data_IF_987837781665
#
_entry.id   IF_987837781665
#
_cell.length_a   1.000
_cell.length_b   1.000
_cell.length_c   1.000
_cell.angle_alpha   90.00
_cell.angle_beta   90.00
_cell.angle_gamma   90.00
#
_symmetry.space_group_name_H-M   'P 1'
#
loop_
_entity.id
_entity.type
_entity.pdbx_description
1 polymer ?
#
# COMPACT_ATOMS: atom_id res chain seq x y z
N UNK A 1 -52.75 4.80 -21.07
CA UNK A 1 -52.62 3.47 -19.74
C UNK A 1 -51.23 2.99 -19.48
N UNK A 2 -49.94 3.73 -19.94
CA UNK A 2 -49.01 2.98 -20.45
C UNK A 2 -47.92 3.27 -19.28
N UNK A 3 -48.34 4.38 -18.18
CA UNK A 3 -47.35 5.53 -17.02
C UNK A 3 -47.11 4.03 -16.36
N UNK A 4 -48.29 2.85 -15.75
CA UNK A 4 -47.38 2.22 -14.78
C UNK A 4 -45.98 1.05 -15.67
N UNK A 5 -46.12 0.71 -16.56
CA UNK A 5 -45.73 0.00 -17.37
C UNK A 5 -43.77 0.59 -17.17
N UNK A 6 -43.80 1.90 -17.37
CA UNK A 6 -42.36 2.66 -17.39
C UNK A 6 -42.06 2.57 -16.26
N UNK A 7 -42.87 3.15 -15.13
CA UNK A 7 -42.84 3.03 -13.92
C UNK A 7 -41.98 2.03 -12.93
N UNK A 8 -43.31 1.11 -13.72
CA UNK A 8 -42.58 -0.35 -12.98
C UNK A 8 -41.23 -0.76 -13.20
N UNK A 9 -40.75 -0.69 -14.69
CA UNK A 9 -39.66 -0.95 -15.27
C UNK A 9 -38.49 0.16 -14.85
N UNK A 10 -38.45 0.75 -14.15
CA UNK A 10 -38.13 1.67 -13.69
C UNK A 10 -37.29 1.68 -12.28
N UNK A 11 -38.66 1.01 -11.36
CA UNK A 11 -38.44 -0.12 -9.92
C UNK A 11 -37.60 -1.00 -9.59
N UNK A 12 -37.39 -1.90 -11.51
CA UNK A 12 -36.71 -2.86 -11.28
C UNK A 12 -35.41 -2.75 -12.19
N UNK A 13 -35.21 -1.49 -12.86
CA UNK A 13 -33.74 -1.09 -12.96
C UNK A 13 -33.07 -0.68 -11.63
N UNK A 14 -33.99 0.62 -10.79
CA UNK A 14 -33.51 0.29 -9.23
C UNK A 14 -32.93 -0.94 -8.43
N UNK A 15 -33.92 -1.82 -8.77
CA UNK A 15 -33.52 -3.11 -7.81
C UNK A 15 -32.36 -3.87 -8.32
N UNK A 16 -32.01 -3.96 -10.11
CA UNK A 16 -31.25 -4.66 -10.42
C UNK A 16 -29.83 -4.07 -10.51
N UNK A 17 -30.14 -2.36 -10.66
CA UNK A 17 -28.83 -1.97 -10.46
C UNK A 17 -28.12 -1.86 -8.44
N UNK A 18 -29.05 -1.74 -7.99
CA UNK A 18 -29.04 -1.83 -6.46
C UNK A 18 -28.67 -3.49 -5.78
N UNK A 19 -29.08 -4.03 -6.71
CA UNK A 19 -28.58 -6.01 -5.92
C UNK A 19 -27.40 -6.09 -7.09
N UNK A 20 -26.52 -5.66 -8.01
CA UNK A 20 -25.37 -5.58 -8.69
C UNK A 20 -24.39 -5.00 -7.64
N UNK A 21 -24.79 -3.85 -7.59
CA UNK A 21 -23.65 -2.83 -6.11
C UNK A 21 -23.65 -3.95 -5.05
N UNK A 22 -24.59 -3.96 -4.71
CA UNK A 22 -24.05 -5.01 -3.38
C UNK A 22 -23.78 -5.78 -3.42
N UNK A 23 -23.70 -6.82 -4.71
CA UNK A 23 -22.88 -7.76 -4.91
C UNK A 23 -21.61 -7.48 -4.95
N UNK A 24 -20.88 -6.15 -5.63
CA UNK A 24 -19.61 -5.75 -5.60
C UNK A 24 -19.29 -5.02 -4.62
N UNK A 25 -19.80 -4.13 -3.54
CA UNK A 25 -19.37 -3.93 -3.00
C UNK A 25 -19.22 -4.71 -1.28
N UNK A 26 -20.34 -6.41 -1.59
CA UNK A 26 -19.53 -7.46 -0.77
C UNK A 26 -18.12 -7.84 -1.37
N UNK A 27 -17.84 -8.27 -2.96
CA UNK A 27 -16.92 -8.74 -3.31
C UNK A 27 -15.81 -8.07 -2.51
N UNK A 28 -15.19 -6.39 -3.20
CA UNK A 28 -14.75 -5.38 -2.32
C UNK A 28 -14.32 -5.78 -0.95
N UNK A 29 -15.44 -5.68 0.10
CA UNK A 29 -14.75 -6.21 1.15
C UNK A 29 -14.78 -7.27 1.52
N UNK A 30 -14.77 -8.67 0.76
CA UNK A 30 -13.77 -9.98 0.92
C UNK A 30 -12.10 -9.81 0.49
N UNK A 31 -12.66 -9.34 -0.66
CA UNK A 31 -10.99 -8.70 -0.83
C UNK A 31 -10.08 -8.10 -0.40
N UNK A 32 -10.75 -6.66 0.54
CA UNK A 32 -10.17 -5.87 1.54
C UNK A 32 -9.56 -6.78 2.80
N UNK A 33 -10.77 -7.71 3.17
CA UNK A 33 -10.47 -8.73 4.37
C UNK A 33 -8.88 -9.39 4.38
N UNK A 34 -9.44 -9.76 2.68
CA UNK A 34 -7.97 -11.01 2.60
C UNK A 34 -6.53 -10.19 2.74
N UNK A 35 -6.83 -8.74 2.17
CA UNK A 35 -5.65 -7.62 1.93
C UNK A 35 -5.32 -8.10 3.13
N UNK A 36 -5.95 -7.32 4.46
CA UNK A 36 -5.80 -7.23 5.38
C UNK A 36 -5.23 -8.16 6.08
N UNK A 37 -5.60 -9.71 5.77
CA UNK A 37 -5.18 -11.04 6.58
C UNK A 37 -3.75 -10.86 5.90
N UNK A 38 -3.70 -11.10 4.69
CA UNK A 38 -2.17 -11.47 4.25
C UNK A 38 -1.38 -10.47 4.65
N UNK A 39 -1.22 -9.30 4.89
CA UNK A 39 -0.51 -8.11 5.16
C UNK A 39 -0.44 -8.55 7.01
N UNK A 40 -1.07 -8.63 7.59
CA UNK A 40 -1.10 -9.06 9.06
C UNK A 40 0.10 -10.16 9.02
N UNK A 41 -0.69 -11.31 8.50
CA UNK A 41 0.15 -12.79 7.85
C UNK A 41 1.58 -13.26 7.72
N UNK A 42 1.48 -12.36 6.42
CA UNK A 42 2.32 -12.35 5.51
C UNK A 42 2.82 -10.90 5.57
N UNK A 43 3.52 -10.08 6.69
CA UNK A 43 3.91 -9.09 6.42
C UNK A 43 5.27 -9.48 5.45
N UNK A 44 4.74 -8.59 4.38
CA UNK A 44 6.07 -8.12 3.64
C UNK A 44 7.30 -7.57 4.38
N UNK A 45 8.43 -8.22 4.31
CA UNK A 45 9.49 -7.46 4.70
C UNK A 45 9.43 -6.29 3.71
N UNK A 46 8.64 -5.41 3.25
CA UNK A 46 8.70 -3.90 2.97
C UNK A 46 10.41 -3.87 3.31
N UNK A 47 11.70 -3.09 2.64
CA UNK A 47 12.61 -2.83 3.17
C UNK A 47 12.06 -1.97 3.72
N UNK A 48 12.42 -1.58 5.43
CA UNK A 48 11.91 -0.40 6.11
C UNK A 48 12.83 1.28 4.94
N UNK A 49 11.58 1.51 4.50
CA UNK A 49 12.16 2.76 4.41
C UNK A 49 12.17 4.00 6.14
N UNK A 50 12.71 2.84 7.17
CA UNK A 50 12.93 3.86 8.35
C UNK A 50 14.31 4.01 8.04
N UNK A 51 14.81 5.31 7.83
CA UNK A 51 15.81 6.70 8.46
C UNK A 51 16.32 6.45 7.00
N UNK A 52 15.72 7.17 5.93
CA UNK A 52 16.69 7.52 4.72
C UNK A 52 17.51 9.15 5.87
N UNK A 53 17.00 9.81 6.48
CA UNK A 53 17.91 10.97 7.44
C UNK A 53 18.69 9.86 8.41
N UNK A 54 19.05 9.37 9.17
CA UNK A 54 19.82 8.52 9.70
C UNK A 54 20.73 8.01 8.94
N UNK A 55 20.68 7.03 7.91
CA UNK A 55 21.29 5.84 7.06
C UNK A 55 22.19 7.35 6.61
N UNK A 56 21.91 8.60 5.90
CA UNK A 56 22.24 9.31 5.32
C UNK A 56 23.78 9.88 6.31
N UNK A 57 23.53 9.89 8.04
CA UNK A 57 24.30 10.45 8.82
C UNK A 57 25.27 9.45 8.88
N UNK A 58 25.11 7.98 9.30
CA UNK A 58 25.59 6.81 9.07
C UNK A 58 26.74 6.56 8.18
N UNK A 59 26.42 6.79 6.93
CA UNK A 59 27.42 6.39 5.90
C UNK A 59 28.23 7.41 5.76
N UNK A 60 27.88 9.01 5.90
CA UNK A 60 28.69 10.14 5.89
C UNK A 60 29.83 9.79 7.15
N UNK A 61 29.57 9.45 8.14
CA UNK A 61 30.11 8.95 8.95
C UNK A 61 31.31 7.60 9.34
N UNK A 62 30.55 7.11 8.80
CA UNK A 62 31.63 5.55 7.82
C UNK A 62 32.85 6.14 7.16
N UNK A 63 32.27 7.10 5.79
CA UNK A 63 32.80 7.47 4.64
C UNK A 63 34.32 8.68 5.05
N UNK A 64 34.05 9.34 5.99
CA UNK A 64 35.10 10.37 6.82
C UNK A 64 35.97 9.41 8.05
N UNK A 65 35.19 8.56 8.42
CA UNK A 65 36.31 7.31 9.04
C UNK A 65 37.12 6.51 8.34
N UNK A 66 36.46 5.91 7.07
CA UNK A 66 37.32 5.55 5.95
C UNK A 66 38.54 6.81 5.45
N UNK A 67 38.39 7.78 5.25
CA UNK A 67 39.12 8.72 4.48
C UNK A 67 40.16 9.66 5.81
N UNK A 68 39.87 9.11 7.29
CA UNK A 68 40.43 9.24 8.12
C UNK A 68 41.56 8.34 8.31
N UNK A 69 40.87 7.22 8.02
CA UNK A 69 42.07 6.07 8.21
C UNK A 69 42.67 5.73 6.51
N UNK A 70 42.67 6.47 5.84
CA UNK A 70 43.64 6.22 4.54
C UNK A 70 44.64 7.48 4.75
N UNK A 71 44.14 8.09 5.41
CA UNK A 71 44.90 9.84 5.37
C UNK A 71 45.84 9.24 6.50
N UNK A 72 45.48 9.07 7.71
CA UNK A 72 46.14 7.92 8.67
C UNK A 72 47.49 7.10 8.26
N UNK A 73 47.20 6.24 7.70
CA UNK A 73 48.23 5.14 6.68
C UNK A 73 49.04 5.77 6.10
N UNK A 74 48.34 6.38 5.30
CA UNK A 74 49.52 7.63 4.10
C UNK A 74 50.91 8.16 4.78
N UNK A 75 50.37 8.56 6.24
CA UNK A 75 51.44 9.18 7.08
C UNK A 75 52.19 8.65 7.56
N UNK A 76 51.73 7.49 8.53
CA UNK A 76 52.09 6.20 8.94
C UNK A 76 53.51 5.20 8.00
N UNK A 77 53.16 5.29 6.92
CA UNK A 77 53.92 4.81 5.83
C UNK A 77 55.16 5.80 5.33
#
# INVERSE_FOLDING_TARGET
MDTNLVLEGLKFMGVGMGAVFLFLAILIFLIAMMSKIIHRYFPEVQPSNSNSESSLQDKQKKIVAAITAAIKFHRES
#
